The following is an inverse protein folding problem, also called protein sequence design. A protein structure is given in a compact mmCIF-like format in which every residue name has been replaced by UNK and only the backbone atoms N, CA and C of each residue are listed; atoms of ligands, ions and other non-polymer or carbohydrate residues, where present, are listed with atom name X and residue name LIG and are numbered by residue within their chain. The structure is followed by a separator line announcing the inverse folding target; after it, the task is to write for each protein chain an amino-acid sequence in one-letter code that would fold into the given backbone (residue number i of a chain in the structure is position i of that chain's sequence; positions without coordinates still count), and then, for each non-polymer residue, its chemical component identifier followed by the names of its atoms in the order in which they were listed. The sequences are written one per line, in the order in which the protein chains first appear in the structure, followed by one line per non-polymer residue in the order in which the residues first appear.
data_IF_667806255771
#
_entry.id   IF_667806255771
#
_cell.length_a   1.000
_cell.length_b   1.000
_cell.length_c   1.000
_cell.angle_alpha   90.00
_cell.angle_beta   90.00
_cell.angle_gamma   90.00
#
_symmetry.space_group_name_H-M   'P 1'
#
loop_
_entity.id
_entity.type
_entity.pdbx_description
1 polymer ?
#
# COMPACT_ATOMS: atom_id res chain seq x y z
N UNK A 1 31.48 -14.30 -3.62
CA UNK A 1 30.18 -14.22 -4.10
C UNK A 1 29.80 -12.39 -3.48
N UNK A 2 29.82 -11.62 -4.48
CA UNK A 2 30.12 -10.54 -4.35
C UNK A 2 27.84 -9.94 -4.19
N UNK A 3 27.51 -9.97 -2.93
CA UNK A 3 25.89 -9.24 -2.57
C UNK A 3 26.41 -7.42 -2.26
N UNK A 4 25.40 -6.85 -2.19
CA UNK A 4 25.44 -5.81 -1.91
C UNK A 4 23.72 -6.01 -0.46
N UNK A 5 24.10 -5.58 0.59
CA UNK A 5 23.22 -5.05 1.58
C UNK A 5 22.18 -3.83 1.46
N UNK A 6 21.32 -3.52 1.28
CA UNK A 6 20.13 -2.68 1.08
C UNK A 6 19.55 -2.30 2.50
N UNK A 7 18.90 -1.21 2.98
CA UNK A 7 17.85 -0.92 3.60
C UNK A 7 16.99 -0.09 2.62
N UNK A 8 15.28 -0.46 2.93
CA UNK A 8 14.05 0.09 2.35
C UNK A 8 13.66 0.52 3.34
N UNK A 9 13.06 1.89 3.92
CA UNK A 9 12.36 2.42 4.94
C UNK A 9 11.04 3.08 4.53
N UNK A 10 10.14 2.68 4.76
CA UNK A 10 9.02 3.19 4.88
C UNK A 10 8.48 4.11 6.18
N UNK A 11 8.38 5.77 5.85
CA UNK A 11 7.78 6.21 6.83
C UNK A 11 6.34 6.57 6.42
N UNK A 12 5.52 5.65 7.16
CA UNK A 12 3.63 5.59 6.69
C UNK A 12 3.20 6.21 8.09
N UNK A 13 1.55 6.42 7.96
CA UNK A 13 1.13 6.67 8.53
C UNK A 13 0.65 6.51 9.76
N UNK A 14 0.57 5.03 9.49
CA UNK A 14 0.59 4.41 11.17
C UNK A 14 1.75 3.68 11.52
N UNK A 15 2.51 3.09 10.81
CA UNK A 15 3.83 2.78 11.05
C UNK A 15 5.09 3.61 10.36
N UNK A 16 6.08 3.12 10.96
CA UNK A 16 7.06 3.25 10.46
C UNK A 16 8.22 1.93 10.22
N UNK A 17 8.42 1.17 8.96
CA UNK A 17 9.05 0.14 8.51
C UNK A 17 10.62 0.03 8.24
N UNK A 18 11.90 -1.24 8.34
CA UNK A 18 12.18 -0.79 7.66
C UNK A 18 12.61 -3.15 7.57
N UNK A 19 13.01 -2.38 5.94
CA UNK A 19 13.57 -4.04 5.66
C UNK A 19 14.84 -3.99 5.04
N UNK A 20 16.15 -5.02 5.23
CA UNK A 20 16.72 -5.57 5.23
C UNK A 20 16.73 -5.96 4.01
N UNK A 21 17.99 -6.17 2.87
CA UNK A 21 18.33 -6.97 1.98
C UNK A 21 18.98 -7.23 1.77
N UNK A 22 19.34 -8.61 1.17
CA UNK A 22 20.79 -9.15 0.48
C UNK A 22 20.33 -9.13 -1.27
N UNK A 23 21.09 -8.23 -2.35
CA UNK A 23 20.68 -8.45 -3.07
C UNK A 23 21.86 -9.07 -4.03
N UNK A 24 21.80 -9.86 -4.82
CA UNK A 24 22.93 -10.12 -5.65
C UNK A 24 22.37 -10.92 -7.34
N UNK A 25 23.29 -10.48 -8.11
CA UNK A 25 22.98 -11.38 -9.10
C UNK A 25 22.55 -13.12 -9.27
N UNK A 26 23.09 -13.68 -8.43
CA UNK A 26 22.42 -15.00 -8.75
C UNK A 26 21.18 -15.17 -8.07
N UNK A 27 21.26 -14.60 -6.67
CA UNK A 27 20.02 -14.52 -5.77
C UNK A 27 18.90 -14.11 -6.15
N UNK A 28 18.69 -12.69 -6.65
CA UNK A 28 17.90 -11.78 -6.50
C UNK A 28 17.95 -11.48 -5.23
N UNK A 29 16.52 -10.62 -4.96
CA UNK A 29 16.79 -10.15 -3.91
C UNK A 29 15.81 -10.25 -2.58
N UNK A 30 16.61 -10.90 -1.59
CA UNK A 30 16.38 -11.66 -0.50
C UNK A 30 16.35 -10.69 0.69
N UNK A 31 15.23 -10.67 1.47
CA UNK A 31 14.41 -10.48 2.94
C UNK A 31 15.67 -11.12 3.63
N UNK A 32 16.60 -10.36 4.80
CA UNK A 32 17.31 -10.90 6.08
C UNK A 32 16.78 -10.19 7.33
N UNK A 33 16.16 -8.66 7.16
CA UNK A 33 15.28 -8.46 8.57
C UNK A 33 14.06 -7.38 8.10
N UNK A 34 13.10 -7.46 9.03
CA UNK A 34 11.88 -6.63 8.68
C UNK A 34 11.86 -6.08 10.38
N UNK A 35 11.89 -4.82 10.60
CA UNK A 35 11.80 -4.13 11.78
C UNK A 35 10.38 -2.80 11.73
N UNK A 36 9.51 -3.19 12.35
CA UNK A 36 8.54 -2.42 12.58
C UNK A 36 8.43 -1.72 13.59
N UNK A 37 7.96 -0.20 13.96
CA UNK A 37 7.40 0.26 14.87
C UNK A 37 6.07 1.34 14.50
N UNK A 38 5.21 1.03 15.75
CA UNK A 38 4.05 1.86 15.51
C UNK A 38 4.04 3.32 15.70
N UNK A 39 3.61 4.23 14.83
CA UNK A 39 3.75 5.65 14.78
C UNK A 39 2.57 5.98 14.15
N UNK A 40 2.06 6.95 14.73
CA UNK A 40 0.70 7.22 14.32
C UNK A 40 0.84 9.05 13.96
N UNK A 41 1.83 9.04 13.15
CA UNK A 41 2.05 10.45 12.39
C UNK A 41 0.33 10.72 11.26
N UNK A 42 -0.26 9.95 11.03
CA UNK A 42 -1.22 10.28 10.17
C UNK A 42 -2.72 11.41 11.28
N UNK A 43 -2.42 10.54 12.51
CA UNK A 43 -3.25 11.53 13.77
C UNK A 43 -3.15 12.41 13.26
N UNK A 44 -1.91 13.41 13.18
CA UNK A 44 -1.43 14.71 13.80
C UNK A 44 -1.08 15.26 12.20
N UNK A 45 -0.89 15.18 11.28
CA UNK A 45 -1.18 15.51 10.07
C UNK A 45 -2.60 15.51 9.33
N UNK A 46 -3.57 14.11 9.40
CA UNK A 46 -4.71 14.64 8.34
C UNK A 46 -5.48 15.56 9.62
N UNK A 47 -5.56 15.86 11.01
CA UNK A 47 -6.55 16.39 11.83
C UNK A 47 -5.98 17.93 11.91
N UNK A 48 -4.56 17.80 12.04
CA UNK A 48 -4.00 19.07 12.91
C UNK A 48 -3.26 19.84 11.38
N UNK A 49 -3.04 19.18 10.83
CA UNK A 49 -2.58 19.80 9.30
C UNK A 49 -0.55 19.58 9.26
N UNK A 50 -0.56 19.26 10.81
CA UNK A 50 1.50 19.69 11.19
C UNK A 50 1.64 18.40 12.07
N UNK A 51 2.65 17.65 11.76
CA UNK A 51 3.07 16.23 12.87
C UNK A 51 3.74 17.84 14.20
N UNK A 52 3.51 17.43 15.14
CA UNK A 52 3.42 18.25 16.64
C UNK A 52 5.04 17.67 17.39
N UNK A 53 5.70 18.17 17.75
CA UNK A 53 7.10 18.20 18.11
C UNK A 53 7.34 16.86 19.18
N UNK A 54 6.42 16.44 19.52
CA UNK A 54 6.59 15.09 20.22
C UNK A 54 6.60 13.83 19.83
N UNK A 55 5.74 14.10 18.13
CA UNK A 55 5.77 12.90 17.22
C UNK A 55 6.76 13.14 16.61
N UNK A 56 7.57 13.49 16.41
CA UNK A 56 8.75 14.14 15.78
C UNK A 56 10.22 13.89 16.33
N UNK A 57 10.07 14.05 17.58
CA UNK A 57 10.98 13.41 18.50
C UNK A 57 10.83 11.77 18.88
N UNK A 58 10.03 11.22 18.35
CA UNK A 58 9.39 9.82 18.90
C UNK A 58 9.70 9.05 17.40
N UNK A 59 9.41 9.44 16.31
CA UNK A 59 10.18 9.80 14.82
C UNK A 59 11.31 9.11 15.01
N UNK A 60 12.35 10.65 15.49
CA UNK A 60 13.84 10.76 15.44
C UNK A 60 14.38 9.23 16.01
N UNK A 61 13.69 8.95 17.31
CA UNK A 61 14.47 7.88 18.12
C UNK A 61 14.15 6.70 17.34
N UNK A 62 13.04 6.33 16.69
CA UNK A 62 13.06 5.04 16.34
C UNK A 62 14.09 5.07 14.78
N UNK A 63 14.04 5.94 14.24
CA UNK A 63 14.96 6.35 13.14
C UNK A 63 16.49 6.20 13.51
N UNK A 64 16.89 6.54 14.68
CA UNK A 64 18.37 6.35 15.43
C UNK A 64 18.45 5.09 15.28
N UNK A 65 17.36 4.33 15.97
CA UNK A 65 17.31 2.90 16.14
C UNK A 65 17.80 2.16 14.64
N UNK A 66 16.86 2.32 13.83
CA UNK A 66 17.11 2.09 12.34
C UNK A 66 19.04 2.15 11.67
N UNK A 67 19.06 3.20 12.42
CA UNK A 67 20.66 3.68 12.20
C UNK A 67 21.82 2.71 12.32
N UNK A 68 21.02 2.50 13.74
CA UNK A 68 21.91 1.32 14.66
C UNK A 68 21.94 -0.45 13.84
N UNK A 69 20.47 -0.32 13.29
CA UNK A 69 20.42 -1.73 12.87
C UNK A 69 21.38 -1.59 11.45
N UNK A 70 21.15 -0.69 10.46
CA UNK A 70 21.86 -0.25 9.20
C UNK A 70 23.46 -0.79 9.64
N UNK A 71 23.97 -0.15 10.52
CA UNK A 71 25.31 -0.77 11.15
C UNK A 71 25.87 -1.93 11.52
N UNK A 72 25.16 -2.46 12.13
CA UNK A 72 25.20 -3.75 12.53
C UNK A 72 25.37 -4.66 11.38
N UNK A 73 24.02 -4.71 10.55
CA UNK A 73 24.66 -5.41 9.07
C UNK A 73 25.14 -4.88 8.16
N UNK A 74 26.18 -4.01 8.21
CA UNK A 74 26.90 -3.49 7.25
C UNK A 74 26.26 -3.02 6.30
N UNK A 75 25.23 -2.04 6.15
CA UNK A 75 24.34 -1.94 5.14
C UNK A 75 25.13 -1.18 4.12
N UNK A 76 25.04 -1.08 2.93
CA UNK A 76 26.17 -0.61 1.64
C UNK A 76 25.33 1.02 1.24
N UNK A 77 23.88 0.25 1.41
CA UNK A 77 23.12 1.80 1.04
C UNK A 77 21.66 1.76 1.17
N UNK A 78 21.20 2.65 1.70
CA UNK A 78 19.73 2.51 1.67
C UNK A 78 18.58 3.52 1.25
N UNK A 79 17.56 3.32 0.91
CA UNK A 79 16.28 4.38 0.81
C UNK A 79 15.18 4.62 1.46
N UNK A 80 14.87 6.11 1.82
CA UNK A 80 13.73 6.39 2.98
C UNK A 80 12.69 7.24 2.06
N UNK A 81 11.91 6.48 2.21
CA UNK A 81 10.66 7.25 1.90
C UNK A 81 9.50 7.88 2.77
N UNK A 82 8.79 9.00 2.71
CA UNK A 82 7.94 9.40 3.04
C UNK A 82 6.56 9.53 2.84
N UNK A 83 5.79 8.64 3.35
CA UNK A 83 4.01 8.15 2.37
C UNK A 83 3.21 9.78 2.53
N UNK A 84 2.16 9.61 2.56
CA UNK A 84 0.51 10.48 3.15
C UNK A 84 0.65 11.84 4.00
N UNK A 85 1.46 10.70 5.15
CA UNK A 85 1.32 11.87 6.15
C UNK A 85 2.16 12.71 6.53
N UNK A 86 3.72 12.28 5.73
CA UNK A 86 4.65 13.28 5.66
C UNK A 86 4.40 14.39 4.98
N UNK A 87 3.75 14.07 3.59
CA UNK A 87 3.43 14.76 2.11
C UNK A 87 2.45 15.43 2.26
N UNK A 88 1.12 15.32 3.36
CA UNK A 88 0.38 16.12 3.72
C UNK A 88 0.44 17.22 4.99
N UNK A 89 1.72 17.15 5.73
CA UNK A 89 2.12 17.85 6.56
C UNK A 89 2.54 19.17 6.60
N UNK A 90 1.73 20.26 6.74
CA UNK A 90 2.03 21.77 6.50
C UNK A 90 3.68 22.30 7.09
N UNK A 91 4.23 21.79 7.47
CA UNK A 91 5.72 21.61 8.33
C UNK A 91 6.36 20.97 7.91
N UNK A 92 6.19 20.30 6.51
CA UNK A 92 7.52 19.20 5.60
C UNK A 92 8.73 19.26 6.12
N UNK A 93 8.65 20.83 5.35
CA UNK A 93 10.61 20.65 4.94
C UNK A 93 10.91 20.98 6.50
N UNK A 94 10.46 21.44 7.46
CA UNK A 94 11.14 21.91 8.93
C UNK A 94 11.08 20.56 9.84
N UNK A 95 10.61 19.95 9.19
CA UNK A 95 10.32 18.37 9.87
C UNK A 95 11.34 17.05 9.00
N UNK A 96 11.42 17.49 8.07
CA UNK A 96 12.27 16.88 6.99
C UNK A 96 14.05 17.12 7.07
N UNK A 97 14.20 18.69 7.26
CA UNK A 97 15.43 18.88 7.79
C UNK A 97 15.60 18.40 9.22
N UNK A 98 15.08 18.55 10.56
CA UNK A 98 15.48 18.21 11.35
C UNK A 98 15.32 16.97 11.79
N UNK A 99 15.02 15.91 11.07
CA UNK A 99 15.27 14.49 10.81
C UNK A 99 16.32 14.06 10.29
N UNK A 100 16.66 14.63 9.46
CA UNK A 100 18.22 14.55 8.78
C UNK A 100 18.93 15.34 9.83
N UNK A 101 19.29 15.99 10.40
CA UNK A 101 20.37 16.85 11.18
C UNK A 101 20.33 15.83 12.33
N UNK A 102 18.97 15.11 12.58
CA UNK A 102 18.77 14.49 14.52
C UNK A 102 19.06 13.02 14.30
N UNK A 103 19.26 12.48 12.67
CA UNK A 103 19.92 10.83 12.30
C UNK A 103 20.21 10.77 11.67
N UNK A 104 20.78 11.61 10.88
CA UNK A 104 21.36 11.64 9.89
C UNK A 104 20.76 10.85 8.60
N UNK A 105 19.42 10.37 8.75
CA UNK A 105 18.19 9.74 7.54
C UNK A 105 17.80 10.87 6.72
N UNK A 106 18.13 10.92 5.57
CA UNK A 106 17.09 11.45 4.22
C UNK A 106 16.15 10.51 3.96
N UNK A 107 14.88 11.47 4.42
CA UNK A 107 13.72 11.00 3.91
C UNK A 107 13.39 11.52 2.61
N UNK A 108 13.10 10.94 1.54
CA UNK A 108 12.48 12.03 0.09
C UNK A 108 10.94 11.72 -0.12
N UNK A 109 9.95 12.37 -0.12
CA UNK A 109 8.73 12.32 -0.16
C UNK A 109 8.31 11.82 -1.39
N UNK A 110 7.42 10.54 -1.42
CA UNK A 110 6.83 10.37 -2.17
C UNK A 110 5.26 10.86 -3.07
N UNK A 111 5.40 11.38 -4.04
CA UNK A 111 3.98 11.78 -4.73
C UNK A 111 2.96 10.24 -4.64
N UNK A 112 1.56 9.97 -4.53
CA UNK A 112 1.24 8.99 -5.18
C UNK A 112 1.07 8.20 -6.47
N UNK A 113 1.74 9.28 -7.34
CA UNK A 113 2.22 8.52 -8.67
C UNK A 113 3.11 7.62 -8.41
N UNK A 114 4.10 8.17 -7.69
CA UNK A 114 6.11 7.48 -7.42
C UNK A 114 5.60 6.49 -6.28
N UNK A 115 4.70 6.84 -5.40
CA UNK A 115 4.29 5.43 -4.49
C UNK A 115 3.87 4.15 -5.49
N UNK A 116 2.34 4.32 -5.88
CA UNK A 116 2.11 3.32 -7.16
C UNK A 116 2.61 2.97 -7.72
N UNK A 117 3.80 3.44 -8.24
CA UNK A 117 4.55 2.80 -9.36
C UNK A 117 5.54 1.99 -8.30
N UNK A 118 5.76 2.03 -7.43
CA UNK A 118 6.88 1.18 -6.30
C UNK A 118 5.92 -0.14 -5.86
N UNK A 119 4.75 0.17 -5.87
CA UNK A 119 3.68 -0.81 -5.11
C UNK A 119 3.51 -1.94 -6.05
N UNK A 120 3.53 -1.04 -7.80
CA UNK A 120 3.40 -1.98 -8.83
C UNK A 120 4.56 -3.29 -8.97
N UNK A 121 5.67 -2.55 -8.87
CA UNK A 121 7.04 -3.37 -8.78
C UNK A 121 6.96 -4.48 -7.67
N UNK A 122 6.59 -3.88 -6.60
CA UNK A 122 6.68 -4.85 -5.22
C UNK A 122 5.82 -6.23 -5.68
N UNK A 123 4.55 -5.78 -6.02
CA UNK A 123 3.72 -6.92 -6.32
C UNK A 123 4.33 -7.72 -7.66
N UNK A 124 4.58 -7.27 -9.28
CA UNK A 124 5.33 -7.52 -9.80
C UNK A 124 6.24 -8.40 -9.44
N UNK A 125 7.86 -8.28 -8.89
CA UNK A 125 8.63 -9.01 -8.36
C UNK A 125 8.26 -10.36 -7.32
N UNK A 126 7.30 -10.32 -7.27
CA UNK A 126 6.63 -11.45 -6.03
C UNK A 126 5.87 -12.66 -6.66
N UNK A 127 4.57 -11.84 -7.40
CA UNK A 127 3.74 -12.62 -8.13
C UNK A 127 4.31 -13.17 -8.89
N UNK A 128 4.78 -14.19 -9.44
CA UNK A 128 4.97 -15.00 -10.81
C UNK A 128 3.89 -14.79 -11.97
N UNK A 129 2.91 -15.17 -11.86
CA UNK A 129 1.66 -15.02 -12.57
C UNK A 129 1.04 -13.15 -13.01
N UNK A 130 1.89 -12.41 -12.17
CA UNK A 130 1.41 -10.78 -12.38
C UNK A 130 0.75 -10.77 -13.87
N UNK A 131 1.83 -11.21 -14.80
CA UNK A 131 0.69 -10.64 -16.05
C UNK A 131 -0.21 -11.30 -16.66
N UNK A 132 -0.32 -12.50 -16.27
CA UNK A 132 -1.68 -13.47 -16.39
C UNK A 132 -2.66 -13.14 -15.84
N UNK A 133 -2.72 -12.00 -14.73
CA UNK A 133 -3.90 -11.32 -14.02
C UNK A 133 -4.31 -10.57 -14.63
N UNK A 134 -3.61 -9.70 -14.78
CA UNK A 134 -3.88 -8.18 -15.27
C UNK A 134 -4.29 -8.33 -16.69
N UNK A 135 -3.86 -9.39 -17.36
CA UNK A 135 -4.43 -9.55 -18.91
C UNK A 135 -5.83 -9.93 -18.79
N UNK A 136 -6.54 -9.82 -17.35
CA UNK A 136 -7.78 -9.82 -16.85
C UNK A 136 -8.31 -8.66 -16.23
N UNK A 137 -9.64 -8.09 -16.10
CA UNK A 137 -9.89 -6.76 -15.51
C UNK A 137 -9.74 -7.04 -14.25
N UNK A 138 -8.58 -6.57 -13.63
CA UNK A 138 -8.10 -6.55 -12.34
C UNK A 138 -8.25 -5.05 -11.73
N UNK A 139 -8.63 -5.17 -10.65
CA UNK A 139 -8.38 -3.71 -9.61
C UNK A 139 -7.28 -4.11 -8.80
N UNK A 140 -6.11 -2.91 -8.74
CA UNK A 140 -5.14 -3.39 -7.98
C UNK A 140 -5.36 -2.12 -6.69
N UNK A 141 -5.42 -2.54 -6.08
CA UNK A 141 -5.65 -1.69 -4.84
C UNK A 141 -4.86 -1.52 -3.73
N UNK A 142 -4.15 -0.49 -3.09
CA UNK A 142 -3.48 0.04 -2.06
C UNK A 142 -4.22 0.87 -0.83
N UNK A 143 -4.51 0.00 0.25
CA UNK A 143 -5.00 0.80 1.02
C UNK A 143 -4.30 1.39 2.62
N UNK A 144 -4.07 2.45 1.72
CA UNK A 144 -2.97 3.50 2.86
C UNK A 144 -3.71 3.99 4.30
N UNK A 145 -3.08 4.52 4.97
CA UNK A 145 -3.52 5.17 6.32
C UNK A 145 -4.62 6.47 6.12
N UNK A 146 -4.17 7.14 5.26
CA UNK A 146 -4.56 8.01 4.24
C UNK A 146 -6.00 8.32 3.29
N UNK A 147 -5.30 7.58 2.62
CA UNK A 147 -6.16 6.95 1.07
C UNK A 147 -5.96 5.89 0.78
N UNK A 148 -6.63 5.47 0.05
CA UNK A 148 -6.94 3.95 -1.05
C UNK A 148 -6.43 4.58 -2.37
N UNK A 149 -5.52 3.89 -3.44
CA UNK A 149 -4.90 3.92 -4.41
C UNK A 149 -5.49 3.04 -5.43
N UNK A 150 -6.64 3.22 -6.26
CA UNK A 150 -6.71 2.20 -6.98
C UNK A 150 -6.87 2.62 -8.27
N UNK A 151 -6.16 0.87 -9.11
CA UNK A 151 -6.02 1.21 -10.60
C UNK A 151 -6.73 -0.07 -10.92
N UNK A 152 -7.43 0.35 -12.71
CA UNK A 152 -7.56 -0.99 -13.04
C UNK A 152 -6.82 -0.98 -14.08
N UNK A 153 -6.61 -2.50 -14.36
CA UNK A 153 -5.49 -3.04 -15.31
C UNK A 153 -6.86 -3.84 -16.33
N UNK A 154 -6.86 -3.81 -17.29
CA UNK A 154 -7.44 -4.62 -18.32
C UNK A 154 -6.68 -4.79 -19.51
N UNK A 155 -7.23 -6.34 -20.46
CA UNK A 155 -6.25 -6.32 -21.40
C UNK A 155 -4.59 -6.05 -21.31
N UNK A 156 -3.84 -6.28 -20.23
CA UNK A 156 -2.78 -6.51 -19.68
C UNK A 156 -2.05 -4.56 -20.17
N UNK A 157 -2.85 -3.74 -19.96
CA UNK A 157 -2.53 -2.58 -19.92
C UNK A 157 -3.34 -1.38 -18.35
N UNK A 158 -2.88 -0.24 -18.04
CA UNK A 158 -3.27 0.53 -17.50
C UNK A 158 -4.43 1.70 -17.89
N UNK A 159 -5.68 0.97 -17.40
CA UNK A 159 -6.74 1.64 -17.94
C UNK A 159 -6.66 2.87 -16.86
N UNK A 160 -6.41 3.00 -15.78
CA UNK A 160 -6.92 4.33 -15.33
C UNK A 160 -5.97 4.32 -13.91
N UNK A 161 -6.29 5.30 -12.86
CA UNK A 161 -5.63 5.42 -11.49
C UNK A 161 -6.12 6.21 -10.61
N UNK A 162 -6.82 5.94 -9.66
CA UNK A 162 -7.07 7.09 -9.03
C UNK A 162 -6.82 7.36 -7.41
N UNK A 163 -6.70 8.25 -6.65
CA UNK A 163 -6.58 8.32 -5.10
C UNK A 163 -7.36 8.83 -4.94
N UNK A 164 -8.39 7.69 -3.79
CA UNK A 164 -9.14 8.35 -3.48
C UNK A 164 -9.26 7.54 -1.60
N UNK A 165 -9.93 8.98 -0.97
CA UNK A 165 -10.18 9.33 0.41
C UNK A 165 -11.73 8.54 0.99
N UNK A 166 -12.01 7.65 2.19
CA UNK A 166 -10.59 7.68 3.49
C UNK A 166 -9.84 6.63 3.31
N UNK A 167 -8.80 6.34 4.15
CA UNK A 167 -7.76 5.43 3.83
C UNK A 167 -8.55 5.21 5.12
N UNK A 168 -7.68 3.83 5.74
CA UNK A 168 -8.00 3.22 7.14
C UNK A 168 -8.10 4.13 8.17
N UNK A 169 -6.66 4.76 8.73
CA UNK A 169 -6.36 5.41 9.55
C UNK A 169 -7.45 6.79 9.57
N UNK A 170 -7.93 7.40 8.72
CA UNK A 170 -8.88 8.69 8.73
C UNK A 170 -9.90 7.70 8.48
N UNK A 171 -10.59 7.07 7.63
CA UNK A 171 -11.81 6.17 8.30
C UNK A 171 -12.48 6.12 9.68
N UNK A 172 -11.55 5.37 10.56
CA UNK A 172 -10.93 5.21 12.14
C UNK A 172 -11.24 6.59 12.77
N UNK A 173 -11.02 7.80 12.24
CA UNK A 173 -10.87 9.00 13.25
C UNK A 173 -12.21 9.25 12.73
N UNK A 174 -12.59 9.56 11.58
CA UNK A 174 -14.22 9.75 11.03
C UNK A 174 -15.12 9.20 11.68
N UNK A 175 -15.19 7.34 11.98
CA UNK A 175 -15.95 7.04 12.78
C UNK A 175 -15.92 7.51 14.02
N UNK A 176 -14.64 8.14 14.64
CA UNK A 176 -14.07 8.25 16.08
C UNK A 176 -15.63 9.16 16.32
N UNK A 177 -15.62 10.62 15.40
CA UNK A 177 -16.68 11.39 15.28
C UNK A 177 -17.94 11.35 15.79
N UNK A 178 -19.00 10.08 14.80
CA UNK A 178 -19.74 9.67 14.89
C UNK A 178 -20.13 8.82 15.90
N UNK A 179 -21.59 9.50 16.68
CA UNK A 179 -22.04 8.35 17.60
C UNK A 179 -22.60 7.13 16.71
N UNK A 180 -22.38 5.97 16.72
CA UNK A 180 -22.74 4.61 16.27
C UNK A 180 -22.54 3.81 17.09
N UNK A 181 -23.66 2.59 16.85
CA UNK A 181 -23.80 1.42 17.33
C UNK A 181 -22.78 0.73 16.71
N UNK A 182 -21.95 -0.40 17.67
CA UNK A 182 -21.23 -1.19 16.77
C UNK A 182 -21.97 -1.90 16.02
N UNK A 183 -23.09 -2.47 15.78
CA UNK A 183 -23.87 -3.09 14.50
C UNK A 183 -23.73 -2.27 13.65
N UNK A 184 -23.85 -1.29 13.54
CA UNK A 184 -23.98 -0.11 12.52
C UNK A 184 -22.42 0.03 12.00
N UNK A 185 -21.33 0.06 12.61
CA UNK A 185 -20.10 0.05 11.79
C UNK A 185 -20.20 -0.58 10.09
N UNK A 186 -20.08 -1.59 10.21
CA UNK A 186 -20.31 -2.45 8.73
C UNK A 186 -21.04 -1.39 7.51
N UNK A 187 -22.31 -0.91 7.64
CA UNK A 187 -23.81 -0.38 7.47
C UNK A 187 -22.42 1.16 6.74
N UNK A 188 -22.20 1.95 8.22
CA UNK A 188 -21.62 2.89 7.94
C UNK A 188 -20.36 2.92 7.05
N UNK A 189 -19.38 2.08 7.24
CA UNK A 189 -17.99 1.54 6.10
C UNK A 189 -18.82 1.36 5.11
N UNK A 190 -19.81 0.81 4.39
CA UNK A 190 -20.19 0.48 3.53
C UNK A 190 -20.68 1.51 2.77
N UNK A 191 -21.48 2.58 3.82
CA UNK A 191 -22.07 3.73 2.98
C UNK A 191 -20.53 4.19 2.23
N UNK A 192 -19.71 4.93 3.06
CA UNK A 192 -18.43 5.58 2.83
C UNK A 192 -17.54 5.21 2.05
N UNK A 193 -17.39 4.18 1.78
CA UNK A 193 -16.68 3.36 0.63
C UNK A 193 -17.25 3.30 -0.45
N UNK A 194 -18.63 2.86 -0.59
CA UNK A 194 -19.12 2.82 -1.73
C UNK A 194 -19.30 4.86 -2.37
N UNK A 195 -19.64 5.38 -1.32
CA UNK A 195 -20.12 6.90 -1.84
C UNK A 195 -18.52 7.57 -2.42
N UNK A 196 -17.27 6.97 -2.23
CA UNK A 196 -16.06 7.40 -2.24
C UNK A 196 -15.70 6.57 -3.92
N UNK A 197 -16.35 5.48 -3.79
CA UNK A 197 -15.77 4.67 -5.16
C UNK A 197 -17.03 4.95 -6.30
N UNK A 198 -17.95 5.44 -5.90
CA UNK A 198 -19.31 5.72 -7.24
C UNK A 198 -18.88 5.79 -8.24
N UNK A 199 -18.10 7.18 -8.40
CA UNK A 199 -17.96 7.97 -9.23
C UNK A 199 -16.84 7.19 -10.06
N UNK A 200 -15.93 6.66 -9.45
CA UNK A 200 -15.00 5.88 -9.92
C UNK A 200 -15.69 4.44 -11.11
N UNK A 201 -16.25 3.66 -10.25
CA UNK A 201 -17.45 2.63 -10.71
C UNK A 201 -18.09 3.05 -12.03
N UNK A 202 -18.77 4.03 -11.95
CA UNK A 202 -19.37 4.39 -12.70
C UNK A 202 -18.70 4.98 -14.03
N UNK A 203 -17.42 5.52 -13.81
CA UNK A 203 -16.93 6.24 -15.18
C UNK A 203 -16.18 5.16 -15.76
N UNK A 204 -15.54 3.78 -15.26
CA UNK A 204 -14.51 3.40 -15.90
C UNK A 204 -14.39 1.79 -15.58
N UNK A 205 -15.82 1.30 -14.98
CA UNK A 205 -16.11 0.06 -14.28
C UNK A 205 -17.14 -0.07 -15.32
N UNK A 206 -18.48 0.41 -15.30
CA UNK A 206 -19.81 0.53 -16.05
C UNK A 206 -20.58 -1.04 -15.16
N UNK A 207 -20.60 -1.60 -16.56
CA UNK A 207 -21.40 -3.05 -16.12
C UNK A 207 -20.23 -4.45 -16.57
N UNK A 208 -18.73 -3.59 -16.86
CA UNK A 208 -17.76 -4.80 -16.99
C UNK A 208 -17.67 -5.71 -15.81
N UNK A 209 -17.10 -6.31 -15.32
CA UNK A 209 -17.12 -7.87 -13.96
C UNK A 209 -15.51 -7.78 -14.11
N UNK A 210 -15.35 -7.40 -12.53
CA UNK A 210 -13.50 -6.92 -12.53
C UNK A 210 -13.83 -8.56 -11.93
N UNK A 211 -12.11 -9.59 -12.42
CA UNK A 211 -12.32 -10.81 -12.50
C UNK A 211 -11.35 -10.73 -10.90
N UNK A 212 -10.01 -10.06 -10.49
CA UNK A 212 -9.18 -10.12 -9.87
C UNK A 212 -9.02 -8.69 -8.97
N UNK A 213 -8.85 -9.15 -7.17
CA UNK A 213 -8.38 -7.61 -6.60
C UNK A 213 -7.40 -7.70 -6.20
N UNK A 214 -5.98 -7.15 -6.80
CA UNK A 214 -4.96 -7.53 -6.03
C UNK A 214 -4.72 -6.18 -4.79
N UNK A 215 -4.20 -6.77 -4.14
CA UNK A 215 -3.83 -5.96 -2.69
C UNK A 215 -3.06 -5.88 -2.22
N UNK A 216 -2.41 -4.80 -2.09
CA UNK A 216 -1.68 -4.09 -1.13
C UNK A 216 -1.91 -3.33 0.23
N UNK A 217 -1.54 -4.30 1.09
CA UNK A 217 -2.64 -3.83 2.87
C UNK A 217 -1.29 -4.30 4.10
N UNK A 218 -1.58 -3.66 5.27
CA UNK A 218 -1.06 -3.78 6.13
C UNK A 218 -1.41 -5.88 6.82
N UNK A 219 -2.43 -5.47 6.95
CA UNK A 219 -3.56 -6.14 7.97
C UNK A 219 -3.93 -7.15 7.15
N UNK A 220 -4.49 -6.85 6.10
CA UNK A 220 -5.26 -8.29 6.23
C UNK A 220 -4.76 -9.22 4.76
N UNK A 221 -3.38 -8.51 4.46
CA UNK A 221 -2.88 -9.46 3.71
C UNK A 221 -1.41 -10.46 4.95
N UNK A 222 -1.61 -10.12 6.07
CA UNK A 222 -1.09 -11.07 7.48
C UNK A 222 -2.18 -12.42 7.32
N UNK A 223 -3.35 -11.76 7.16
CA UNK A 223 -4.23 -12.81 7.22
C UNK A 223 -4.04 -13.83 6.16
N UNK A 224 -4.27 -13.50 4.75
CA UNK A 224 -4.18 -14.51 3.51
C UNK A 224 -2.70 -14.99 3.74
N UNK A 225 -1.53 -14.54 4.01
CA UNK A 225 -0.28 -14.84 4.10
C UNK A 225 -0.26 -16.21 5.38
N UNK A 226 -1.04 -16.00 6.27
CA UNK A 226 -1.12 -16.85 7.54
C UNK A 226 -1.47 -18.04 7.30
N UNK A 227 -2.11 -18.62 6.41
CA UNK A 227 -3.35 -19.24 6.17
C UNK A 227 -4.42 -19.64 6.83
N UNK A 228 -5.10 -18.23 7.32
CA UNK A 228 -6.38 -18.48 8.11
C UNK A 228 -7.23 -18.48 7.41
N UNK A 229 -7.35 -18.55 5.88
CA UNK A 229 -8.17 -18.84 4.73
C UNK A 229 -7.61 -20.01 3.70
N UNK A 230 -8.40 -20.91 3.06
CA UNK A 230 -8.59 -21.82 2.60
C UNK A 230 -7.86 -21.27 1.34
N UNK A 231 -6.06 -20.94 0.99
CA UNK A 231 -5.70 -20.33 0.09
C UNK A 231 -5.81 -21.61 -1.29
N UNK A 232 -6.00 -20.62 -2.42
CA UNK A 232 -6.25 -21.43 -3.66
C UNK A 232 -4.52 -21.81 -4.16
N UNK A 233 -3.92 -20.57 -4.36
CA UNK A 233 -2.48 -20.59 -4.26
C UNK A 233 -1.83 -20.14 -2.80
N UNK A 234 -0.67 -19.86 -2.78
CA UNK A 234 -0.03 -18.44 -1.76
C UNK A 234 -0.08 -17.07 -2.03
N UNK A 235 -1.07 -16.79 -1.32
CA UNK A 235 -1.26 -14.98 -1.50
C UNK A 235 -2.96 -15.03 -2.28
N UNK A 236 -3.39 -16.31 -2.46
CA UNK A 236 -4.90 -16.05 -3.06
C UNK A 236 -5.89 -16.70 -2.71
N UNK A 237 -6.52 -16.00 -2.45
CA UNK A 237 -8.75 -16.48 -1.78
C UNK A 237 -8.98 -16.41 -2.44
N UNK A 238 -10.37 -16.90 -2.63
CA UNK A 238 -11.49 -16.35 -3.24
C UNK A 238 -12.31 -16.03 -2.42
N UNK A 239 -13.18 -14.66 -3.24
CA UNK A 239 -13.78 -13.48 -2.29
C UNK A 239 -14.57 -14.37 -1.62
N UNK A 240 -15.03 -15.07 -2.09
CA UNK A 240 -16.40 -16.02 -0.98
C UNK A 240 -15.49 -16.29 0.33
N UNK A 241 -14.49 -16.67 0.24
CA UNK A 241 -13.63 -17.37 1.50
C UNK A 241 -13.45 -16.16 2.34
N UNK A 242 -12.65 -15.22 1.55
CA UNK A 242 -12.53 -13.83 2.65
C UNK A 242 -14.09 -13.44 3.01
N UNK A 243 -14.89 -13.15 2.72
CA UNK A 243 -16.59 -12.53 3.02
C UNK A 243 -17.19 -13.16 4.35
N UNK A 244 -17.15 -14.82 4.02
CA UNK A 244 -16.66 -15.58 5.07
C UNK A 244 -16.12 -14.96 6.37
N UNK A 245 -14.97 -15.26 6.28
CA UNK A 245 -14.12 -14.98 6.85
C UNK A 245 -14.33 -13.43 8.20
N UNK A 246 -14.72 -12.66 7.04
CA UNK A 246 -15.07 -11.23 7.52
C UNK A 246 -16.17 -11.10 8.43
N UNK A 247 -16.91 -11.60 8.31
CA UNK A 247 -18.62 -12.01 8.67
C UNK A 247 -18.60 -12.88 10.43
N UNK A 248 -17.61 -14.37 10.21
CA UNK A 248 -16.85 -15.08 11.51
C UNK A 248 -16.38 -13.89 12.27
N UNK A 249 -15.82 -12.68 11.70
CA UNK A 249 -15.34 -11.70 12.84
C UNK A 249 -16.15 -11.10 13.76
N UNK A 250 -17.77 -10.78 12.99
CA UNK A 250 -18.42 -9.90 13.57
C UNK A 250 -18.68 -10.47 14.91
N UNK A 251 -18.28 -11.86 15.41
CA UNK A 251 -19.14 -12.16 16.79
C UNK A 251 -18.34 -12.31 18.02
N UNK A 252 -16.85 -11.94 17.08
CA UNK A 252 -15.95 -11.90 18.00
C UNK A 252 -15.20 -10.93 18.86
N UNK A 253 -14.84 -10.76 20.36
CA UNK A 253 -14.05 -9.97 20.96
C UNK A 253 -12.74 -9.47 20.47
N UNK A 254 -12.67 -8.27 20.38
CA UNK A 254 -10.72 -8.31 20.11
C UNK A 254 -10.30 -8.86 20.20
N UNK A 255 -9.73 -9.40 21.75
CA UNK A 255 -8.94 -9.72 22.48
C UNK A 255 -9.20 -11.57 21.99
N UNK A 256 -10.23 -12.02 21.23
CA UNK A 256 -10.26 -13.41 20.78
C UNK A 256 -9.75 -13.46 19.73
N UNK A 257 -9.65 -12.05 18.76
CA UNK A 257 -9.04 -12.14 17.47
C UNK A 257 -8.18 -11.72 17.46
N UNK A 258 -7.45 -11.44 18.09
CA UNK A 258 -5.74 -10.99 18.63
C UNK A 258 -5.11 -12.38 18.99
N UNK A 259 -6.03 -13.01 19.69
CA UNK A 259 -5.59 -14.73 19.77
C UNK A 259 -5.67 -15.15 19.12
N UNK A 260 -6.75 -15.43 18.06
CA UNK A 260 -7.05 -16.17 17.04
C UNK A 260 -6.10 -15.84 15.83
N UNK A 261 -5.33 -14.85 15.68
CA UNK A 261 -4.56 -14.36 14.65
C UNK A 261 -3.16 -14.14 15.29
N UNK A 262 -2.92 -14.32 16.37
CA UNK A 262 -1.17 -14.19 17.04
C UNK A 262 -0.86 -12.79 16.64
N UNK A 263 -1.77 -11.71 16.96
CA UNK A 263 -1.46 -10.17 16.64
C UNK A 263 -1.99 -9.69 17.84
N UNK A 264 -1.41 -8.35 18.21
CA UNK A 264 -1.51 -7.30 19.38
C UNK A 264 -2.81 -6.79 19.73
N UNK A 265 -3.73 -6.81 20.63
CA UNK A 265 -4.91 -6.36 20.37
C UNK A 265 -5.38 -5.26 19.98
N UNK A 266 -4.40 -3.72 20.11
CA UNK A 266 -4.27 -2.48 19.72
C UNK A 266 -4.66 -2.61 17.83
N UNK A 267 -3.62 -4.01 17.07
CA UNK A 267 -4.01 -3.84 15.74
C UNK A 267 -5.44 -4.12 15.38
N UNK A 268 -6.19 -4.72 16.00
CA UNK A 268 -7.15 -5.35 15.80
C UNK A 268 -8.76 -4.70 15.36
N UNK A 269 -8.14 -3.28 15.73
CA UNK A 269 -9.35 -2.41 15.19
C UNK A 269 -9.35 -2.10 13.77
N UNK A 270 -7.70 -1.80 13.61
CA UNK A 270 -7.65 -1.18 12.16
C UNK A 270 -7.54 -2.60 11.22
N UNK A 271 -7.48 -3.44 11.66
CA UNK A 271 -7.40 -4.97 10.75
C UNK A 271 -9.20 -5.07 10.31
N UNK A 272 -10.01 -4.93 11.48
CA UNK A 272 -11.14 -5.08 11.16
C UNK A 272 -11.65 -4.61 10.53
N UNK A 273 -11.50 -2.61 10.48
CA UNK A 273 -11.82 -1.91 9.37
C UNK A 273 -11.24 -1.86 8.11
N UNK A 274 -9.94 -2.46 7.96
CA UNK A 274 -9.09 -2.82 6.49
C UNK A 274 -10.39 -3.99 5.84
N UNK A 275 -10.39 -5.06 6.96
CA UNK A 275 -11.18 -5.92 6.37
C UNK A 275 -12.38 -5.41 5.94
N UNK A 276 -13.30 -4.78 6.47
CA UNK A 276 -14.75 -4.40 6.25
C UNK A 276 -14.70 -3.49 5.22
N UNK A 277 -13.43 -2.55 4.62
CA UNK A 277 -13.47 -1.92 3.51
C UNK A 277 -13.26 -3.03 2.42
N UNK A 278 -11.89 -3.48 2.20
CA UNK A 278 -12.27 -4.52 1.40
C UNK A 278 -13.26 -5.25 1.49
N UNK A 279 -14.53 -5.56 2.50
CA UNK A 279 -15.36 -6.51 2.19
C UNK A 279 -16.67 -5.77 0.76
N UNK A 280 -16.53 -4.24 1.18
CA UNK A 280 -17.23 -3.59 0.76
C UNK A 280 -16.90 -3.69 -0.67
N UNK A 281 -15.54 -2.71 -0.92
CA UNK A 281 -14.64 -2.82 -2.43
C UNK A 281 -15.23 -4.34 -3.27
N UNK A 282 -15.02 -5.57 -2.75
CA UNK A 282 -15.43 -6.64 -3.54
C UNK A 282 -16.60 -6.64 -4.03
N UNK A 283 -17.29 -6.19 -3.15
CA UNK A 283 -19.01 -6.30 -3.50
C UNK A 283 -19.26 -5.52 -4.39
N UNK A 284 -18.19 -4.05 -4.68
CA UNK A 284 -19.24 -2.97 -5.17
C UNK A 284 -18.19 -3.06 -7.03
N UNK A 285 -17.31 -4.06 -6.62
CA UNK A 285 -16.57 -4.24 -8.01
C UNK A 285 -16.98 -5.90 -8.41
N UNK A 286 -17.80 -6.16 -7.73
CA UNK A 286 -18.00 -7.88 -8.25
C UNK A 286 -17.12 -9.01 -8.42
N UNK A 287 -15.29 -8.69 -7.80
CA UNK A 287 -14.53 -9.12 -7.77
C UNK A 287 -14.25 -11.19 -7.32
N UNK A 288 -14.01 -11.90 -7.88
CA UNK A 288 -14.06 -13.58 -7.51
C UNK A 288 -13.23 -13.66 -7.05
N UNK A 289 -12.07 -13.41 -6.91
CA UNK A 289 -10.91 -13.78 -6.83
C UNK A 289 -9.52 -11.98 -6.13
N UNK A 290 -8.94 -12.54 -4.57
CA UNK A 290 -8.36 -11.80 -3.72
C UNK A 290 -7.02 -12.43 -3.90
N UNK A 291 -6.04 -11.39 -4.63
CA UNK A 291 -4.74 -11.46 -4.46
C UNK A 291 -3.85 -10.55 -3.46
N UNK A 292 -3.17 -11.44 -2.34
CA UNK A 292 -2.38 -10.15 -1.00
C UNK A 292 -1.26 -11.02 -0.96
N UNK A 293 -0.75 -10.78 -2.34
CA UNK A 293 0.90 -11.49 -1.93
C UNK A 293 1.59 -10.96 -0.83
N UNK A 294 1.07 -10.55 -0.30
CA UNK A 294 2.11 -9.49 1.16
C UNK A 294 3.33 -9.01 1.10
N UNK A 295 3.47 -7.88 0.24
CA UNK A 295 4.18 -7.30 -0.19
C UNK A 295 3.99 -5.81 0.27
N UNK A 296 5.25 -4.66 0.58
CA UNK A 296 5.25 -3.42 1.18
C UNK A 296 5.54 -2.47 0.32
N UNK A 297 5.86 -1.38 0.53
CA UNK A 297 6.53 -0.57 -0.25
C UNK A 297 7.67 -0.73 -0.64
N UNK A 298 8.29 -1.39 1.16
CA UNK A 298 10.08 -1.48 1.30
C UNK A 298 10.03 -2.65 0.49
N UNK A 299 9.67 -3.39 -0.40
CA UNK A 299 9.68 -4.52 -1.11
C UNK A 299 10.33 -3.64 -2.58
N UNK A 300 9.34 -3.12 -3.28
CA UNK A 300 8.99 -1.96 -4.52
C UNK A 300 10.45 -1.36 -4.55
N UNK A 301 10.65 -0.36 -3.39
CA UNK A 301 11.88 0.17 -2.86
C UNK A 301 13.40 -0.45 -3.38
N UNK A 302 13.15 -1.79 -2.66
CA UNK A 302 14.38 -2.40 -2.93
C UNK A 302 14.44 -3.32 -4.19
N UNK A 303 13.78 -3.52 -4.91
CA UNK A 303 13.52 -3.65 -6.52
C UNK A 303 13.51 -2.42 -7.16
N UNK A 304 13.28 -1.30 -7.44
CA UNK A 304 13.71 -0.25 -8.04
C UNK A 304 15.25 0.02 -7.82
N UNK A 305 16.08 -0.15 -6.16
CA UNK A 305 17.21 0.00 -6.32
C UNK A 305 17.81 -1.35 -6.57
N UNK A 306 17.54 -2.19 -7.21
CA UNK A 306 18.39 -3.24 -7.65
C UNK A 306 18.10 -3.79 -9.36
N UNK A 307 17.03 -3.23 -9.68
CA UNK A 307 16.98 -2.57 -11.10
C UNK A 307 17.66 -1.51 -11.48
N UNK A 308 17.96 -0.73 -10.86
CA UNK A 308 18.62 0.65 -11.59
C UNK A 308 20.09 0.57 -11.25
N UNK A 309 20.28 -0.24 -10.17
CA UNK A 309 21.99 -0.84 -10.13
C UNK A 309 22.48 -1.63 -10.82
N UNK A 310 21.51 -2.97 -11.62
CA UNK A 310 21.60 -4.03 -12.57
C UNK A 310 22.15 -4.96 -11.50
N UNK A 311 21.48 -5.07 -10.50
CA UNK A 311 21.95 -5.67 -9.13
C UNK A 311 20.79 -7.13 -9.95
N UNK A 312 19.58 -7.26 -10.61
CA UNK A 312 19.15 -8.14 -10.80
C UNK A 312 19.71 -9.40 -11.75
N UNK A 313 19.53 -10.80 -11.54
CA UNK A 313 19.78 -11.88 -12.77
C UNK A 313 19.56 -11.47 -13.86
N UNK A 314 20.67 -12.10 -15.08
CA UNK A 314 20.28 -11.27 -15.99
C UNK A 314 18.79 -11.93 -16.62
N UNK A 315 18.25 -13.10 -16.31
CA UNK A 315 17.06 -13.87 -16.63
C UNK A 315 15.67 -12.81 -15.85
N UNK A 316 15.82 -12.17 -15.37
CA UNK A 316 15.14 -11.04 -14.66
C UNK A 316 14.80 -10.47 -16.04
N UNK A 317 15.99 -9.56 -16.42
CA UNK A 317 15.67 -7.88 -16.95
C UNK A 317 14.80 -8.91 -18.11
N UNK A 318 13.56 -8.18 -18.26
CA UNK A 318 12.63 -8.28 -19.52
C UNK A 318 11.44 -9.05 -19.36
N UNK A 319 11.23 -9.75 -17.78
CA UNK A 319 10.51 -10.62 -17.27
C UNK A 319 8.78 -9.76 -16.95
N UNK A 320 9.29 -8.78 -16.48
CA UNK A 320 8.68 -7.49 -15.73
C UNK A 320 8.19 -6.52 -16.87
N UNK A 321 6.30 -6.57 -16.51
CA UNK A 321 5.54 -5.45 -17.07
C UNK A 321 6.19 -4.37 -17.24
N UNK A 322 6.02 -3.45 -18.65
CA UNK A 322 6.46 -1.97 -18.60
C UNK A 322 5.50 -0.87 -17.73
N UNK A 323 5.79 -0.93 -16.65
CA UNK A 323 4.90 0.13 -16.20
C UNK A 323 5.38 1.60 -16.45
N UNK A 324 6.51 1.82 -16.87
CA UNK A 324 6.81 3.26 -17.36
C UNK A 324 5.59 3.40 -18.84
N UNK A 325 6.02 2.59 -18.97
CA UNK A 325 4.96 2.88 -20.89
C UNK A 325 3.58 2.73 -20.37
N UNK A 326 2.84 2.03 -19.51
CA UNK A 326 1.79 1.70 -19.03
C UNK A 326 1.53 3.44 -18.47
N UNK A 327 1.96 4.05 -17.98
CA UNK A 327 2.00 5.04 -16.85
C UNK A 327 2.07 6.12 -18.10
N UNK A 328 2.90 6.31 -19.27
CA UNK A 328 2.70 7.07 -20.17
C UNK A 328 1.42 7.22 -21.26
N UNK A 329 1.12 5.60 -21.11
CA UNK A 329 -0.11 5.65 -22.36
C UNK A 329 -1.30 6.10 -21.37
N UNK A 330 -1.53 5.28 -20.67
CA UNK A 330 -2.64 6.12 -19.60
C UNK A 330 -2.40 7.84 -19.59
N UNK A 331 -1.23 8.54 -19.52
CA UNK A 331 -1.62 10.25 -19.80
C UNK A 331 -1.37 10.58 -20.68
N UNK A 332 -1.04 10.08 -21.42
CA UNK A 332 -1.46 10.27 -23.04
C UNK A 332 -2.79 10.48 -22.63
N UNK A 333 -3.42 8.99 -22.69
CA UNK A 333 -5.04 8.65 -23.33
C UNK A 333 -5.81 10.04 -22.72
N UNK A 334 -5.58 10.41 -21.19
CA UNK A 334 -6.10 11.26 -20.01
C UNK A 334 -6.39 12.67 -20.85
N UNK A 335 -4.64 12.99 -21.72
CA UNK A 335 -4.63 14.22 -22.13
C UNK A 335 -5.10 13.96 -23.28
N UNK A 336 -5.29 12.73 -24.29
CA UNK A 336 -6.34 13.00 -25.70
C UNK A 336 -7.74 13.36 -25.16
N UNK A 337 -8.45 12.90 -24.17
CA UNK A 337 -9.93 12.86 -23.78
C UNK A 337 -10.28 14.24 -23.38
N UNK A 338 -9.03 14.96 -22.65
CA UNK A 338 -9.14 16.70 -22.08
C UNK A 338 -8.80 17.74 -23.55
N UNK A 339 -7.72 17.05 -23.85
CA UNK A 339 -7.89 18.36 -25.37
C UNK A 339 -8.22 18.35 -26.88
N UNK A 340 -8.46 16.94 -26.44
CA UNK A 340 -9.61 17.01 -27.55
C UNK A 340 -10.57 17.95 -28.18
N UNK A 341 -11.17 18.40 -27.02
CA UNK A 341 -12.10 19.94 -27.32
C UNK A 341 -11.68 21.33 -27.19
N UNK A 342 -10.12 21.35 -27.07
CA UNK A 342 -9.60 22.64 -26.59
C UNK A 342 -8.82 23.05 -28.42
N UNK A 343 -8.66 22.86 -29.38
CA UNK A 343 -8.06 23.39 -30.77
C UNK A 343 -9.02 24.38 -31.66
N UNK A 344 -10.19 24.82 -30.63
CA UNK A 344 -11.26 25.72 -31.50
C UNK A 344 -11.26 26.92 -30.57
N UNK A 345 -10.15 27.69 -29.64
CA UNK A 345 -10.39 29.00 -29.02
C UNK A 345 -9.08 29.84 -29.50
N UNK A 346 -8.21 29.55 -30.42
CA UNK A 346 -7.20 30.57 -30.50
C UNK A 346 -6.83 30.89 -32.08
N UNK A 347 -7.61 31.70 -32.88
CA UNK A 347 -7.40 32.13 -33.40
C UNK A 347 -8.17 34.31 -33.22
#
# INVERSE_FOLDING_TARGET
MTYKTFAAIDVGSYELAMKVYEISAKNGIKEIDHIRHRIELGTDSYFMGKLNYDRVDELCRMLNEFTAIMKSYKVDAYKAYGTSAIRESQNQYILLDQIKTRTGIRIDVLSNSEQRFLDYKSVASRVKDFQSIIEKSTAFIDIGGGSIQISLFDEDSLVTSQNIRPGVLRMREELARVSYRSYQLEDIVGEMVCDSLESFREMFIGDKKIQNIILVDDYVSLIVQRNFLETIKKGQVSTESFLGFVDSLKKKKAREIALSLGLAEENISLLYLSALMIKHMIKLLGAEMLWAPGVSLCDGIAYEYAERNKLLPSDTEGVLHDFEQDMLDCARDINRRYHSGGHRTHE
#
